data_IF_455187662464
#
_entry.id   IF_455187662464
#
_cell.length_a   1.000
_cell.length_b   1.000
_cell.length_c   1.000
_cell.angle_alpha   90.00
_cell.angle_beta   90.00
_cell.angle_gamma   90.00
#
_symmetry.space_group_name_H-M   'P 1'
#
loop_
_entity.id
_entity.type
_entity.pdbx_description
1 polymer ?
#
# COMPACT_ATOMS: atom_id res chain seq x y z
N UNK A 1 38.03 -23.45 -16.62
CA UNK A 1 37.19 -22.30 -16.15
C UNK A 1 35.55 -22.36 -17.32
N UNK A 2 34.37 -22.67 -16.78
CA UNK A 2 33.24 -22.95 -17.61
C UNK A 2 32.65 -21.56 -18.17
N UNK A 3 32.54 -21.45 -19.19
CA UNK A 3 32.12 -20.38 -20.61
C UNK A 3 30.89 -19.77 -19.75
N UNK A 4 31.11 -18.53 -19.71
CA UNK A 4 29.99 -17.61 -19.17
C UNK A 4 28.62 -17.15 -20.32
N UNK A 5 27.61 -17.70 -19.89
CA UNK A 5 26.61 -17.62 -21.01
C UNK A 5 26.27 -16.25 -21.16
N UNK A 6 25.42 -15.66 -22.15
CA UNK A 6 25.17 -14.48 -22.28
C UNK A 6 23.83 -14.55 -21.33
N UNK A 7 23.49 -13.08 -21.27
CA UNK A 7 22.00 -12.46 -20.01
C UNK A 7 21.27 -12.82 -21.22
N UNK A 8 20.16 -13.40 -20.55
CA UNK A 8 18.58 -13.43 -21.23
C UNK A 8 17.54 -12.63 -20.38
N UNK A 9 16.30 -12.48 -20.86
CA UNK A 9 15.80 -12.04 -20.34
C UNK A 9 15.06 -12.55 -18.89
N UNK A 10 14.81 -13.99 -18.94
CA UNK A 10 14.74 -14.69 -17.46
C UNK A 10 15.59 -14.64 -16.49
N UNK A 11 16.68 -13.62 -16.88
CA UNK A 11 17.49 -13.88 -16.41
C UNK A 11 16.88 -12.36 -15.22
N UNK A 12 16.66 -11.30 -16.20
CA UNK A 12 16.17 -10.13 -15.04
C UNK A 12 15.13 -10.51 -13.85
N UNK A 13 14.18 -11.72 -14.31
CA UNK A 13 13.18 -12.21 -13.29
C UNK A 13 13.75 -12.98 -12.04
N UNK A 14 15.35 -13.26 -11.76
CA UNK A 14 15.71 -13.49 -11.13
C UNK A 14 17.00 -12.60 -10.25
N UNK A 15 16.16 -11.58 -11.03
CA UNK A 15 16.97 -9.94 -9.99
C UNK A 15 16.30 -10.22 -8.45
N UNK A 16 17.22 -10.19 -7.60
CA UNK A 16 16.73 -9.92 -6.26
C UNK A 16 17.23 -8.61 -6.15
N UNK A 17 16.31 -7.27 -5.75
CA UNK A 17 16.18 -6.41 -4.91
C UNK A 17 16.14 -5.80 -3.66
N UNK A 18 17.29 -5.52 -3.01
CA UNK A 18 17.53 -5.41 -1.65
C UNK A 18 16.75 -3.74 -1.27
N UNK A 19 16.04 -3.61 -0.84
CA UNK A 19 15.16 -2.27 -1.19
C UNK A 19 14.78 -1.45 0.11
N UNK A 20 14.83 -0.26 0.58
CA UNK A 20 13.58 0.12 2.19
C UNK A 20 14.96 -0.93 3.42
N UNK A 21 15.58 -0.55 4.23
CA UNK A 21 15.92 -0.35 5.54
C UNK A 21 15.18 0.46 6.74
N UNK A 22 15.78 -0.75 8.04
CA UNK A 22 15.67 0.28 9.26
C UNK A 22 16.33 -0.75 9.85
N UNK A 23 16.83 0.09 11.69
CA UNK A 23 17.92 -0.65 11.93
C UNK A 23 17.42 -0.28 13.42
N UNK A 24 17.87 -1.48 14.13
CA UNK A 24 17.51 -1.22 16.09
C UNK A 24 18.22 -0.04 16.18
N UNK A 25 17.77 0.28 17.22
CA UNK A 25 18.45 1.43 17.98
C UNK A 25 19.65 1.53 18.38
N UNK A 26 20.47 0.51 18.44
CA UNK A 26 21.70 -0.44 19.31
C UNK A 26 22.27 -0.66 17.92
N UNK A 27 21.75 -0.35 16.36
CA UNK A 27 22.53 -0.68 15.15
C UNK A 27 23.05 -2.16 14.84
N UNK A 28 22.82 -2.82 16.01
CA UNK A 28 22.91 -4.37 15.67
C UNK A 28 22.24 -4.91 14.86
N UNK A 29 21.21 -4.50 14.68
CA UNK A 29 19.98 -5.82 13.58
C UNK A 29 19.71 -4.63 12.70
N UNK A 30 19.93 -4.81 11.25
CA UNK A 30 19.06 -4.12 10.50
C UNK A 30 17.75 -5.05 9.52
N UNK A 31 16.80 -4.71 9.33
CA UNK A 31 15.73 -5.17 8.51
C UNK A 31 15.75 -4.47 7.38
N UNK A 32 15.41 -5.38 6.41
CA UNK A 32 15.73 -4.92 4.97
C UNK A 32 14.48 -5.82 4.19
N UNK A 33 14.14 -4.97 3.19
CA UNK A 33 12.81 -5.72 2.02
C UNK A 33 13.74 -6.43 1.03
N UNK A 34 13.32 -7.32 0.60
CA UNK A 34 13.99 -8.19 -0.16
C UNK A 34 12.85 -8.38 -1.24
N UNK A 35 12.94 -7.86 -2.40
CA UNK A 35 11.98 -7.75 -3.22
C UNK A 35 12.38 -8.64 -4.41
N UNK A 36 11.27 -9.61 -4.90
CA UNK A 36 11.33 -10.90 -6.19
C UNK A 36 10.01 -11.00 -7.04
N UNK A 37 10.68 -11.45 -8.02
CA UNK A 37 9.55 -11.51 -9.49
C UNK A 37 9.08 -12.79 -9.55
N UNK A 38 7.42 -13.20 -8.90
CA UNK A 38 6.84 -14.40 -9.02
C UNK A 38 5.75 -13.90 -10.21
N UNK A 39 5.56 -14.83 -10.95
CA UNK A 39 4.95 -14.63 -12.43
C UNK A 39 5.14 -12.78 -12.91
N UNK A 40 4.28 -12.28 -13.16
CA UNK A 40 4.28 -10.69 -13.27
C UNK A 40 4.49 -9.83 -12.64
N UNK A 41 4.53 -10.34 -11.12
CA UNK A 41 4.05 -9.71 -8.87
C UNK A 41 5.10 -9.05 -9.20
N UNK A 42 5.62 -8.22 -8.11
CA UNK A 42 6.26 -8.35 -6.85
C UNK A 42 6.10 -8.72 -5.78
N UNK A 43 6.98 -9.34 -5.12
CA UNK A 43 6.64 -9.89 -4.16
C UNK A 43 8.00 -9.13 -3.37
N UNK A 44 7.75 -8.94 -1.55
CA UNK A 44 8.42 -8.04 -0.76
C UNK A 44 8.33 -8.96 0.29
N UNK A 45 9.65 -9.21 0.85
CA UNK A 45 9.25 -10.16 2.23
C UNK A 45 10.77 -9.24 3.27
N UNK A 46 10.28 -9.18 4.22
CA UNK A 46 11.20 -8.34 5.78
C UNK A 46 11.85 -9.51 5.78
N UNK A 47 13.15 -9.58 5.79
CA UNK A 47 14.45 -10.28 6.54
C UNK A 47 15.12 -9.11 7.85
N UNK A 48 15.74 -10.04 8.77
CA UNK A 48 16.69 -9.68 10.08
C UNK A 48 18.11 -9.52 9.30
N UNK A 49 18.83 -9.11 9.82
CA UNK A 49 20.40 -9.39 9.27
C UNK A 49 21.23 -9.11 10.78
N UNK A 50 21.72 -9.66 11.18
CA UNK A 50 22.73 -9.35 12.18
C UNK A 50 23.83 -8.59 11.98
N UNK A 51 24.50 -7.34 12.71
CA UNK A 51 25.60 -6.93 12.11
C UNK A 51 26.50 -6.58 12.84
N UNK A 52 26.51 -7.21 14.33
CA UNK A 52 27.57 -7.47 15.29
C UNK A 52 28.50 -8.41 14.93
N UNK A 53 28.06 -9.66 14.24
CA UNK A 53 28.98 -10.76 14.09
C UNK A 53 30.41 -10.74 13.37
N UNK A 54 31.06 -9.72 13.45
CA UNK A 54 31.77 -8.89 12.59
C UNK A 54 32.21 -9.85 11.37
N UNK A 55 31.12 -10.72 10.55
CA UNK A 55 30.73 -11.38 9.54
C UNK A 55 29.21 -11.19 8.96
N UNK A 56 29.06 -10.41 8.03
CA UNK A 56 27.13 -10.74 7.89
C UNK A 56 26.30 -12.78 7.66
N UNK A 57 25.87 -13.00 8.95
CA UNK A 57 25.42 -14.29 8.67
C UNK A 57 24.25 -13.92 8.11
N UNK A 58 23.43 -15.43 7.23
CA UNK A 58 22.35 -15.39 6.94
C UNK A 58 21.04 -14.77 7.00
N UNK A 59 20.71 -14.15 6.33
CA UNK A 59 19.62 -12.85 6.68
C UNK A 59 18.54 -13.79 6.75
N UNK A 60 17.60 -13.69 8.17
CA UNK A 60 16.69 -14.39 8.89
C UNK A 60 15.11 -13.86 8.12
N UNK A 61 14.86 -14.69 7.71
CA UNK A 61 13.23 -14.25 7.01
C UNK A 61 12.54 -14.22 8.19
N UNK A 62 11.79 -12.97 8.02
CA UNK A 62 10.28 -12.46 8.91
C UNK A 62 9.28 -12.68 8.56
N UNK A 63 8.74 -12.54 7.24
CA UNK A 63 7.61 -12.35 6.82
C UNK A 63 7.50 -13.84 5.56
N UNK A 64 6.18 -14.07 4.76
CA UNK A 64 6.06 -15.20 3.98
C UNK A 64 5.02 -15.29 3.22
N UNK A 65 4.74 -15.44 2.41
CA UNK A 65 3.51 -15.87 1.60
C UNK A 65 3.59 -14.98 0.23
N UNK A 66 1.96 -14.70 -0.11
CA UNK A 66 1.79 -13.92 -1.44
C UNK A 66 1.55 -13.17 -1.54
N UNK A 67 2.55 -11.91 -0.51
CA UNK A 67 2.93 -10.47 -0.34
C UNK A 67 3.55 -9.47 -0.89
N UNK A 68 3.25 -8.41 -0.54
CA UNK A 68 4.21 -7.55 -0.78
C UNK A 68 4.51 -6.36 0.26
N UNK A 69 5.69 -6.94 1.32
CA UNK A 69 5.77 -6.27 2.29
C UNK A 69 6.58 -5.10 2.17
N UNK A 70 6.96 -3.79 2.52
CA UNK A 70 7.47 -2.50 2.47
C UNK A 70 7.27 -1.58 3.92
N UNK A 71 8.09 -0.44 3.48
CA UNK A 71 8.53 0.55 4.71
C UNK A 71 8.55 -0.13 6.11
N UNK A 72 9.43 -0.83 6.33
CA UNK A 72 9.95 -1.14 7.56
C UNK A 72 9.87 -0.47 8.90
N UNK A 73 9.47 -0.34 10.18
CA UNK A 73 10.00 0.42 10.88
C UNK A 73 10.06 -0.63 12.59
N UNK A 74 10.80 -0.73 12.94
CA UNK A 74 11.44 -1.45 14.02
C UNK A 74 10.89 -0.43 15.26
N UNK A 75 10.03 -0.31 16.05
CA UNK A 75 9.58 -0.01 17.65
C UNK A 75 11.55 0.37 18.13
N UNK A 76 11.28 1.29 19.17
CA UNK A 76 12.88 1.95 19.84
C UNK A 76 13.09 1.19 20.95
N UNK A 77 12.73 -0.18 21.28
CA UNK A 77 12.79 -1.22 22.26
C UNK A 77 13.14 -2.70 21.60
N UNK A 78 13.29 -2.59 20.17
CA UNK A 78 13.40 -3.27 18.97
C UNK A 78 12.74 -5.10 19.30
N UNK A 79 11.70 -4.50 19.80
CA UNK A 79 10.57 -5.92 20.34
C UNK A 79 9.74 -6.20 18.50
N UNK A 80 9.07 -4.69 18.20
CA UNK A 80 7.96 -5.17 17.69
C UNK A 80 8.55 -4.13 16.43
N UNK A 81 8.28 -4.84 14.63
CA UNK A 81 8.55 -4.07 13.67
C UNK A 81 7.01 -3.89 13.03
N UNK A 82 7.02 -2.31 12.38
CA UNK A 82 5.65 -2.43 11.73
C UNK A 82 5.64 -2.17 10.07
N UNK A 83 5.09 -2.53 9.54
CA UNK A 83 5.44 -2.49 7.73
C UNK A 83 4.19 -2.34 7.16
N UNK A 84 4.34 -1.89 6.30
CA UNK A 84 3.22 -1.88 5.22
C UNK A 84 3.02 -2.75 4.44
N UNK A 85 2.00 -3.98 4.56
CA UNK A 85 1.25 -4.80 3.51
C UNK A 85 0.43 -4.91 2.01
N UNK A 86 0.70 -4.96 0.98
CA UNK A 86 -0.22 -5.11 0.09
C UNK A 86 -0.39 -6.83 -0.02
N UNK A 87 -1.65 -7.23 -0.90
CA UNK A 87 -1.55 -8.09 -1.77
C UNK A 87 -1.34 -8.09 -3.48
N UNK A 88 -0.37 -8.65 -3.93
CA UNK A 88 0.38 -8.63 -5.25
C UNK A 88 -0.86 -8.86 -6.06
N UNK A 89 -1.85 -9.93 -5.50
CA UNK A 89 -3.27 -10.76 -6.70
C UNK A 89 -4.08 -9.66 -6.37
N UNK A 90 -4.49 -8.44 -5.37
CA UNK A 90 -6.07 -8.07 -4.95
C UNK A 90 -5.25 -6.50 -4.84
N UNK A 91 -5.39 -5.91 -6.53
CA UNK A 91 -5.29 -4.08 -6.69
C UNK A 91 -6.27 -3.83 -5.81
N UNK A 92 -7.35 -4.07 -5.41
CA UNK A 92 -8.35 -3.37 -4.85
C UNK A 92 -8.29 -3.27 -3.11
N UNK A 93 -7.42 -4.15 -3.03
CA UNK A 93 -7.02 -3.78 -1.05
C UNK A 93 -6.23 -3.00 -1.14
N UNK A 94 -6.80 -1.83 -0.18
CA UNK A 94 -5.11 -1.22 0.48
C UNK A 94 -4.11 -1.58 0.85
N UNK A 95 -3.34 -0.94 0.83
CA UNK A 95 -2.14 -0.98 1.48
C UNK A 95 -2.58 -0.84 2.81
N UNK A 96 -1.83 -1.96 3.96
CA UNK A 96 -2.42 -1.76 5.30
C UNK A 96 -1.18 -1.93 6.30
N UNK A 97 -1.36 -1.09 7.43
CA UNK A 97 -0.49 -1.55 8.46
C UNK A 97 -0.46 -2.55 8.98
N UNK A 98 0.84 -3.41 8.75
CA UNK A 98 1.06 -4.53 9.65
C UNK A 98 2.17 -4.80 10.65
N UNK A 99 2.07 -5.17 11.78
CA UNK A 99 2.68 -5.55 13.01
C UNK A 99 3.01 -6.81 12.86
N UNK A 100 4.23 -6.94 13.59
CA UNK A 100 4.76 -8.43 13.78
C UNK A 100 5.75 -8.14 14.61
N UNK A 101 4.99 -9.07 15.78
CA UNK A 101 6.13 -9.39 17.39
C UNK A 101 7.65 -10.31 17.20
N UNK A 102 8.58 -9.86 17.03
CA UNK A 102 9.45 -10.72 17.06
C UNK A 102 10.03 -11.56 17.85
N UNK A 103 9.64 -11.43 18.72
CA UNK A 103 9.60 -13.11 19.65
C UNK A 103 8.50 -14.14 18.73
N UNK A 104 7.59 -13.56 17.94
CA UNK A 104 6.14 -14.55 17.54
C UNK A 104 6.31 -14.09 16.18
N UNK A 105 7.51 -14.42 15.16
CA UNK A 105 7.44 -13.74 13.69
C UNK A 105 6.79 -14.47 13.16
N UNK A 106 5.42 -15.69 13.38
CA UNK A 106 4.49 -16.55 12.65
C UNK A 106 3.14 -16.07 12.73
N UNK A 107 3.33 -14.36 13.56
CA UNK A 107 1.82 -14.25 13.89
C UNK A 107 1.88 -12.84 13.25
N UNK A 108 1.29 -12.18 11.88
CA UNK A 108 1.07 -10.85 11.46
C UNK A 108 -0.14 -10.43 11.85
N UNK A 109 -0.12 -9.14 12.54
CA UNK A 109 -1.70 -8.59 13.17
C UNK A 109 -1.74 -7.54 12.26
N UNK A 110 -3.30 -6.73 12.12
CA UNK A 110 -3.39 -5.66 11.30
C UNK A 110 -3.42 -4.59 12.25
N UNK A 111 -2.93 -3.55 11.90
CA UNK A 111 -3.13 -2.17 13.05
C UNK A 111 -5.10 -1.84 11.98
N UNK A 112 -5.28 -0.78 13.39
CA UNK A 112 -6.95 -0.49 12.37
C UNK A 112 -6.56 0.99 12.72
N UNK A 113 -6.59 1.44 10.78
CA UNK A 113 -6.45 2.55 10.61
C UNK A 113 -7.79 3.70 10.39
N UNK A 114 -8.74 3.36 10.66
CA UNK A 114 -9.64 4.24 10.20
C UNK A 114 -10.55 3.61 9.08
N UNK A 115 -11.06 4.69 8.39
CA UNK A 115 -12.03 4.63 6.91
C UNK A 115 -11.05 5.32 6.04
N UNK A 116 -9.64 5.38 5.99
CA UNK A 116 -8.31 5.59 5.32
C UNK A 116 -8.54 4.70 4.19
N UNK A 117 -7.50 5.03 2.86
CA UNK A 117 -6.96 4.60 2.16
C UNK A 117 -6.19 3.62 2.13
N UNK A 118 -5.32 3.66 0.93
CA UNK A 118 -4.26 3.10 1.02
C UNK A 118 -3.27 3.82 2.13
N UNK A 119 -2.63 2.81 3.10
CA UNK A 119 -1.55 3.28 3.99
C UNK A 119 -0.38 3.18 2.96
N UNK A 120 0.67 4.70 3.17
CA UNK A 120 1.90 4.67 3.06
C UNK A 120 3.14 5.45 3.93
N UNK A 121 4.08 5.12 4.37
CA UNK A 121 5.11 5.95 5.14
C UNK A 121 4.63 5.67 6.33
N UNK A 122 6.07 4.72 7.64
CA UNK A 122 5.59 4.31 9.21
C UNK A 122 6.77 4.67 9.50
N UNK A 123 5.81 5.42 10.96
CA UNK A 123 7.18 5.96 11.87
C UNK A 123 6.57 6.07 12.96
N UNK A 124 7.44 5.42 14.30
CA UNK A 124 7.24 5.06 15.76
C UNK A 124 7.53 6.16 16.44
N UNK A 125 6.60 6.93 17.67
CA UNK A 125 6.84 7.64 18.55
C UNK A 125 8.22 6.85 18.90
N UNK A 126 8.85 8.04 19.85
CA UNK A 126 10.19 7.87 20.37
C UNK A 126 10.01 6.81 21.52
N UNK A 127 8.98 6.57 21.99
CA UNK A 127 8.83 5.93 23.18
C UNK A 127 7.79 4.54 22.97
N UNK A 128 7.70 4.08 21.69
CA UNK A 128 7.39 2.96 21.00
C UNK A 128 5.85 2.87 21.26
N UNK A 129 5.21 3.98 21.90
CA UNK A 129 3.83 3.78 22.25
C UNK A 129 2.81 4.35 21.27
N UNK A 130 2.98 4.89 20.04
CA UNK A 130 2.56 5.40 18.54
C UNK A 130 3.15 5.07 17.49
N UNK A 131 2.46 4.80 16.80
CA UNK A 131 2.49 4.59 15.54
C UNK A 131 2.31 6.25 14.52
N UNK A 132 2.70 6.77 13.90
CA UNK A 132 2.39 7.64 12.81
C UNK A 132 2.44 6.90 11.35
N UNK A 133 1.18 7.09 10.49
CA UNK A 133 1.29 6.62 9.03
C UNK A 133 0.81 7.80 8.19
N UNK A 134 1.15 7.67 6.53
CA UNK A 134 0.38 8.64 6.03
C UNK A 134 -0.58 7.99 5.31
N UNK A 135 -1.67 8.15 4.90
CA UNK A 135 -2.71 7.53 4.21
C UNK A 135 -4.09 8.14 3.24
N UNK A 136 -4.62 7.71 1.89
CA UNK A 136 -4.77 8.64 1.36
C UNK A 136 -6.40 8.45 1.85
N UNK A 137 -6.83 9.97 1.95
CA UNK A 137 -8.05 10.55 2.38
C UNK A 137 -9.05 10.91 1.10
N UNK A 138 -10.20 10.22 1.08
CA UNK A 138 -11.19 9.82 0.09
C UNK A 138 -11.59 11.40 -0.87
N UNK A 139 -11.41 11.37 -1.98
CA UNK A 139 -10.44 11.83 -2.77
C UNK A 139 -10.09 12.91 -3.20
N UNK A 140 -9.31 13.12 -4.18
CA UNK A 140 -8.73 14.57 -4.68
C UNK A 140 -9.97 15.38 -4.81
N UNK A 141 -10.46 16.79 -4.36
CA UNK A 141 -11.07 17.96 -4.84
C UNK A 141 -10.74 18.17 -5.55
N UNK A 142 -9.82 17.63 -6.77
CA UNK A 142 -9.68 18.62 -7.99
C UNK A 142 -10.32 18.66 -8.73
N UNK A 143 -11.37 19.18 -8.75
CA UNK A 143 -12.69 19.50 -9.97
C UNK A 143 -11.81 21.15 -10.67
N UNK A 144 -11.39 20.68 -11.71
CA UNK A 144 -11.28 21.53 -12.10
C UNK A 144 -12.12 21.44 -13.56
N UNK A 145 -13.16 22.11 -13.62
CA UNK A 145 -14.40 22.35 -14.19
C UNK A 145 -15.52 22.87 -13.59
N UNK A 146 -16.88 23.34 -14.29
CA UNK A 146 -18.06 23.85 -13.62
C UNK A 146 -18.90 22.61 -13.00
N UNK A 147 -18.80 22.46 -11.78
CA UNK A 147 -19.46 21.84 -11.05
C UNK A 147 -21.37 21.70 -11.46
N UNK A 148 -22.40 21.00 -11.81
CA UNK A 148 -23.21 20.95 -12.17
C UNK A 148 -23.95 20.97 -10.47
N UNK A 149 -25.08 21.46 -10.32
CA UNK A 149 -25.59 21.31 -8.36
C UNK A 149 -26.03 19.90 -7.97
N UNK A 150 -25.20 19.25 -7.06
CA UNK A 150 -25.81 18.07 -6.47
C UNK A 150 -26.89 18.46 -6.39
N UNK A 151 -27.72 17.57 -6.94
CA UNK A 151 -29.36 16.89 -7.00
C UNK A 151 -29.92 16.49 -5.68
N UNK A 152 -30.59 16.94 -4.79
CA UNK A 152 -31.31 16.57 -3.96
C UNK A 152 -31.82 14.96 -4.19
N UNK A 153 -31.10 14.19 -2.94
CA UNK A 153 -31.56 12.87 -3.06
C UNK A 153 -33.48 12.48 -3.25
N UNK A 154 -33.58 12.16 -4.48
CA UNK A 154 -34.67 11.79 -4.99
C UNK A 154 -35.47 10.40 -4.19
N UNK A 155 -36.91 10.87 -3.61
CA UNK A 155 -37.38 9.42 -3.23
C UNK A 155 -37.82 8.85 -4.49
N UNK A 156 -37.26 7.13 -4.59
CA UNK A 156 -37.84 6.63 -5.07
C UNK A 156 -39.80 6.41 -5.04
N UNK A 157 -40.44 6.55 -6.56
CA UNK A 157 -41.75 6.37 -6.08
C UNK A 157 -42.00 6.45 -7.51
N UNK A 158 -42.38 5.17 -8.68
CA UNK A 158 -43.15 5.32 -9.52
C UNK A 158 -42.82 5.28 -10.97
N UNK A 159 -43.15 4.29 -11.28
CA UNK A 159 -43.17 4.10 -13.13
C UNK A 159 -43.62 5.47 -14.06
N UNK A 160 -43.06 5.48 -15.48
CA UNK A 160 -43.96 5.10 -16.39
C UNK A 160 -42.33 5.39 -17.60
N UNK A 161 -43.27 4.35 -18.45
CA UNK A 161 -42.26 4.39 -20.10
C UNK A 161 -42.37 5.47 -21.09
N UNK A 162 -41.33 5.36 -21.67
CA UNK A 162 -40.78 5.44 -23.45
C UNK A 162 -41.56 6.84 -23.86
N UNK A 163 -40.20 7.06 -24.59
CA UNK A 163 -40.62 7.48 -26.08
C UNK A 163 -40.56 9.13 -26.43
N UNK A 164 -39.74 9.59 -27.29
CA UNK A 164 -39.57 10.41 -28.39
C UNK A 164 -39.65 11.85 -28.28
N UNK A 165 -38.08 12.24 -28.53
CA UNK A 165 -38.33 13.80 -29.11
C UNK A 165 -39.28 13.96 -30.41
N UNK A 166 -39.72 15.14 -30.41
CA UNK A 166 -39.36 16.29 -31.89
C UNK A 166 -39.17 17.77 -30.91
N UNK A 167 -38.12 18.35 -31.53
CA UNK A 167 -38.85 19.87 -31.47
C UNK A 167 -38.67 20.57 -32.65
N UNK A 168 -39.14 21.49 -33.42
CA UNK A 168 -39.42 22.83 -32.86
C UNK A 168 -40.55 23.22 -32.95
N UNK A 169 -41.01 24.80 -31.99
CA UNK A 169 -41.72 25.60 -32.69
C UNK A 169 -41.73 26.87 -31.53
N UNK A 170 -41.07 28.20 -31.30
CA UNK A 170 -40.92 29.57 -30.63
C UNK A 170 -42.35 30.05 -30.91
N UNK A 171 -42.91 30.92 -29.85
CA UNK A 171 -43.85 31.88 -29.81
C UNK A 171 -43.17 32.90 -28.97
N UNK A 172 -42.82 33.65 -29.50
CA UNK A 172 -42.81 34.92 -28.56
C UNK A 172 -44.18 35.61 -27.71
N UNK A 173 -44.25 35.85 -26.30
CA UNK A 173 -45.38 36.87 -26.11
C UNK A 173 -44.49 37.55 -24.87
N UNK A 174 -45.00 39.13 -25.06
CA UNK A 174 -44.25 39.72 -24.33
C UNK A 174 -44.68 39.95 -22.73
N UNK A 175 -43.48 40.68 -21.73
CA UNK A 175 -43.96 41.23 -20.36
C UNK A 175 -45.41 41.49 -19.86
N UNK A 176 -46.65 41.94 -18.98
CA UNK A 176 -46.67 42.99 -18.22
C UNK A 176 -47.13 42.76 -17.19
N UNK A 177 -46.59 42.38 -15.97
CA UNK A 177 -47.19 43.23 -14.35
C UNK A 177 -47.29 41.59 -13.85
#
# INVERSE_FOLDING_TARGET
MPARRPMTPEDIRRIVVVEELDLSTDGRVAIVVRRTIKGDRYHGHLFAIDLDAGTVPRPRQLTRGAVRDTWPRMSSDGHTLAFVRTDPEDQEAPAAVAILDLAKPDTVRFAKTGDHGAVSELAWSPDGRRLAFTAEVDPPRFLVGPVPPVGRRRRSGAKTAAAETPAPRARRMIRTD
#
